data_IF_876229714566
#
_entry.id   IF_876229714566
#
_cell.length_a   1.000
_cell.length_b   1.000
_cell.length_c   1.000
_cell.angle_alpha   90.00
_cell.angle_beta   90.00
_cell.angle_gamma   90.00
#
_symmetry.space_group_name_H-M   'P 1'
#
loop_
_entity.id
_entity.type
_entity.pdbx_description
1 polymer ?
#
# COMPACT_ATOMS: atom_id res chain seq x y z
N UNK A 1 10.90 7.67 23.65
CA UNK A 1 10.69 6.91 22.25
C UNK A 1 9.63 7.09 21.28
N UNK A 2 10.16 6.57 20.50
CA UNK A 2 8.71 6.24 19.59
C UNK A 2 8.09 5.42 19.27
N UNK A 3 6.33 6.00 19.48
CA UNK A 3 5.65 4.87 19.30
C UNK A 3 4.99 4.70 17.92
N UNK A 4 5.22 3.26 17.28
CA UNK A 4 4.04 2.49 16.17
C UNK A 4 2.81 2.65 16.21
N UNK A 5 2.01 3.18 15.35
CA UNK A 5 0.99 3.10 15.41
C UNK A 5 -0.04 2.69 13.75
N UNK A 6 -1.12 2.81 13.43
CA UNK A 6 -1.93 2.24 13.10
C UNK A 6 -2.90 3.02 12.70
N UNK A 7 -3.41 3.27 11.25
CA UNK A 7 -4.74 3.71 11.58
C UNK A 7 -5.12 3.42 9.98
N UNK A 8 -6.66 3.05 9.59
CA UNK A 8 -7.65 2.26 8.57
C UNK A 8 -8.18 3.43 7.87
N UNK A 9 -7.43 4.97 7.72
CA UNK A 9 -8.05 6.09 7.02
C UNK A 9 -6.75 6.99 6.73
N UNK A 10 -6.86 7.68 5.34
CA UNK A 10 -5.65 8.88 5.52
C UNK A 10 -6.24 10.41 5.72
N UNK A 11 -7.50 10.19 6.59
CA UNK A 11 -8.12 11.49 7.60
C UNK A 11 -7.19 11.76 8.33
N UNK A 12 -6.84 13.11 8.29
CA UNK A 12 -5.85 14.19 9.06
C UNK A 12 -4.45 13.97 8.59
N UNK A 13 -3.67 13.53 7.80
CA UNK A 13 -2.65 12.91 7.10
C UNK A 13 -2.46 14.36 6.23
N UNK A 14 -1.06 15.10 5.80
CA UNK A 14 -0.78 15.97 5.06
C UNK A 14 0.45 15.18 4.01
N UNK A 15 0.61 16.13 3.32
CA UNK A 15 1.50 15.45 2.02
C UNK A 15 3.27 15.52 2.96
N UNK A 16 3.64 16.60 3.43
CA UNK A 16 4.80 16.75 4.54
C UNK A 16 4.71 15.16 5.26
N UNK A 17 3.91 14.39 5.53
CA UNK A 17 4.44 13.19 6.28
C UNK A 17 4.54 12.36 5.62
N UNK A 18 4.19 12.02 4.08
CA UNK A 18 4.80 10.90 3.37
C UNK A 18 5.87 11.67 2.23
N UNK A 19 6.71 12.47 3.12
CA UNK A 19 8.07 12.54 2.54
C UNK A 19 9.27 11.26 2.71
N UNK A 20 9.29 10.44 3.08
CA UNK A 20 9.80 9.43 3.16
C UNK A 20 9.88 8.61 1.95
N UNK A 21 11.42 7.73 1.74
CA UNK A 21 11.88 6.55 0.91
C UNK A 21 10.35 5.51 -0.19
N UNK A 22 9.77 6.31 -0.67
CA UNK A 22 8.72 5.48 -1.13
C UNK A 22 8.71 5.22 -2.66
N UNK A 23 7.92 4.37 -3.17
CA UNK A 23 8.45 4.39 -4.56
C UNK A 23 9.88 4.47 -5.43
N UNK A 24 10.37 3.36 -4.18
CA UNK A 24 12.13 3.34 -4.40
C UNK A 24 11.97 2.59 -6.10
N UNK A 25 13.08 2.85 -6.80
CA UNK A 25 13.40 2.42 -8.13
C UNK A 25 11.91 2.98 -9.29
N UNK A 26 11.03 3.50 -9.15
CA UNK A 26 10.11 4.28 -10.16
C UNK A 26 11.21 5.61 -10.47
N UNK A 27 11.47 5.48 -11.92
CA UNK A 27 11.70 6.80 -12.53
C UNK A 27 10.89 8.44 -12.45
N UNK A 28 9.57 7.82 -12.57
CA UNK A 28 9.00 8.57 -12.04
C UNK A 28 7.07 8.51 -10.96
N UNK A 29 7.82 9.21 -10.03
CA UNK A 29 6.80 7.92 -8.80
C UNK A 29 5.88 9.26 -8.27
N UNK A 30 5.33 9.05 -7.86
CA UNK A 30 4.26 9.63 -7.37
C UNK A 30 4.70 11.06 -6.66
N UNK A 31 4.19 12.39 -6.26
CA UNK A 31 4.70 13.17 -5.39
C UNK A 31 3.78 12.92 -4.49
N UNK A 32 4.10 13.36 -2.84
CA UNK A 32 3.97 13.33 -1.85
C UNK A 32 2.28 13.88 -1.63
N UNK A 33 2.06 14.95 -2.68
CA UNK A 33 0.35 15.33 -2.78
C UNK A 33 -0.05 14.36 -3.61
N UNK A 34 0.46 13.81 -4.68
CA UNK A 34 -0.51 12.50 -5.29
C UNK A 34 -0.32 11.45 -4.62
N UNK A 35 0.64 10.85 -3.51
CA UNK A 35 0.40 9.86 -2.64
C UNK A 35 -0.71 9.94 -1.92
N UNK A 36 -0.92 10.81 -1.08
CA UNK A 36 -1.69 11.42 -0.32
C UNK A 36 -3.50 11.14 -1.03
N UNK A 37 -3.06 11.50 -2.32
CA UNK A 37 -4.64 11.03 -2.89
C UNK A 37 -5.30 9.79 -3.16
N UNK A 38 -3.67 9.35 -3.77
CA UNK A 38 -3.81 7.19 -3.54
C UNK A 38 -4.51 6.61 -2.24
N UNK A 39 -4.10 7.59 -1.01
CA UNK A 39 -3.99 6.77 0.36
C UNK A 39 -5.92 6.89 0.26
N UNK A 40 -6.26 8.58 0.04
CA UNK A 40 -7.74 8.87 0.33
C UNK A 40 -8.85 8.18 -0.75
N UNK A 41 -8.34 7.92 -1.83
CA UNK A 41 -9.03 7.33 -2.60
C UNK A 41 -8.99 6.17 -3.01
N UNK A 42 -8.06 5.00 -2.43
CA UNK A 42 -8.44 3.64 -2.48
C UNK A 42 -9.58 3.11 -1.12
N UNK A 43 -10.22 2.11 -1.36
CA UNK A 43 -11.27 1.40 -0.94
C UNK A 43 -10.75 1.05 0.54
N UNK A 44 -9.77 0.62 0.56
CA UNK A 44 -9.16 -0.01 2.35
C UNK A 44 -7.95 0.38 2.24
N UNK A 45 -7.55 1.04 2.86
CA UNK A 45 -5.96 1.29 3.39
C UNK A 45 -5.69 1.05 4.37
N UNK A 46 -4.50 1.02 4.69
CA UNK A 46 -3.63 0.85 6.37
C UNK A 46 -2.41 1.66 6.53
N UNK A 47 -2.13 2.37 7.51
CA UNK A 47 -0.94 3.42 7.60
C UNK A 47 -0.36 2.93 8.84
N UNK A 48 0.86 3.20 8.41
CA UNK A 48 1.90 2.86 9.77
C UNK A 48 2.67 4.32 9.89
N UNK A 49 2.31 4.96 11.33
CA UNK A 49 2.57 6.16 11.45
C UNK A 49 4.39 5.69 12.64
N UNK A 50 4.81 6.78 12.39
CA UNK A 50 5.79 6.68 14.00
C UNK A 50 6.30 8.00 13.87
N UNK A 51 6.49 8.58 15.13
CA UNK A 51 6.94 10.30 14.57
C UNK A 51 6.38 11.34 13.99
N UNK A 52 4.96 10.89 14.20
CA UNK A 52 4.11 11.74 12.83
C UNK A 52 4.89 11.81 11.15
N UNK A 53 5.71 10.75 11.19
CA UNK A 53 5.61 10.57 9.81
C UNK A 53 5.04 9.28 9.00
N UNK A 54 5.01 9.14 7.97
CA UNK A 54 4.44 7.91 7.55
C UNK A 54 5.61 6.71 7.25
N UNK A 55 5.78 5.65 7.58
CA UNK A 55 6.90 4.90 7.38
C UNK A 55 6.52 3.50 6.71
N UNK A 56 4.99 3.32 6.62
CA UNK A 56 4.60 2.30 5.35
C UNK A 56 2.84 2.52 5.31
N UNK A 57 2.45 2.21 4.10
CA UNK A 57 0.98 1.68 4.24
C UNK A 57 0.57 0.70 3.09
N UNK A 58 -0.58 0.28 3.16
CA UNK A 58 -1.03 -0.87 1.70
C UNK A 58 -2.39 0.09 1.31
N UNK A 59 -2.79 -1.01 0.08
CA UNK A 59 -3.79 0.21 -0.24
C UNK A 59 -4.64 -0.80 -1.14
N UNK A 60 -6.06 -1.25 -1.64
CA UNK A 60 -6.37 -1.98 -1.51
C UNK A 60 -7.96 -1.48 -2.43
N UNK A 61 -8.43 -1.75 -3.92
CA UNK A 61 -9.57 -1.74 -4.34
C UNK A 61 -10.58 -2.83 -4.29
N UNK A 62 -11.67 -2.86 -4.03
CA UNK A 62 -12.72 -3.73 -3.55
C UNK A 62 -13.93 -2.81 -4.31
N UNK A 63 -14.82 -4.24 -5.05
CA UNK A 63 -16.49 -3.66 -5.18
C UNK A 63 -16.80 -4.33 -3.61
N UNK A 64 -16.51 -4.72 -2.43
CA UNK A 64 -17.16 -4.65 -1.64
C UNK A 64 -18.17 -6.14 -1.07
N UNK A 65 -17.99 -7.23 -2.16
CA UNK A 65 -19.33 -8.40 -2.66
C UNK A 65 -18.52 -9.15 -3.10
N UNK A 66 -17.30 -9.09 -3.48
CA UNK A 66 -16.91 -10.62 -4.06
C UNK A 66 -14.88 -10.68 -3.93
N UNK A 67 -14.50 -9.23 -4.44
CA UNK A 67 -13.14 -9.29 -4.22
C UNK A 67 -12.64 -8.36 -4.72
N UNK A 68 -11.89 -8.35 -3.86
CA UNK A 68 -10.18 -6.88 -3.51
C UNK A 68 -9.17 -7.02 -4.14
N UNK A 69 -8.08 -5.97 -4.80
CA UNK A 69 -6.89 -6.29 -5.45
C UNK A 69 -6.15 -5.03 -4.20
N UNK A 70 -4.84 -5.99 -3.81
CA UNK A 70 -3.94 -5.00 -3.20
C UNK A 70 -2.71 -4.52 -4.29
N UNK A 71 -3.07 -3.47 -4.17
CA UNK A 71 -2.36 -2.49 -5.58
C UNK A 71 -1.17 -1.58 -4.86
N UNK A 72 -0.79 -1.35 -3.93
CA UNK A 72 0.48 -1.02 -2.96
C UNK A 72 0.79 -1.58 -1.70
N UNK A 73 2.17 -1.90 -1.55
CA UNK A 73 1.97 -2.11 -0.07
C UNK A 73 3.96 -1.60 -0.05
N UNK A 74 4.29 -0.83 1.06
CA UNK A 74 5.73 -0.02 0.62
C UNK A 74 5.83 0.07 2.14
N UNK A 75 6.83 -0.05 2.73
CA UNK A 75 7.96 -0.02 4.51
C UNK A 75 8.72 1.09 3.88
N UNK A 76 9.38 2.41 4.27
CA UNK A 76 10.54 2.73 4.22
C UNK A 76 11.82 1.91 4.53
N UNK A 77 12.91 1.92 3.99
CA UNK A 77 13.84 1.29 3.70
C UNK A 77 14.56 1.36 5.71
N UNK A 78 14.51 2.34 6.19
CA UNK A 78 14.97 2.17 7.53
C UNK A 78 14.25 1.39 8.41
N UNK A 79 12.86 1.06 8.55
CA UNK A 79 11.89 0.48 8.74
C UNK A 79 11.94 -1.01 8.38
N UNK A 80 12.75 -1.56 7.10
CA UNK A 80 12.60 -3.00 6.78
C UNK A 80 13.32 -3.81 8.15
N UNK A 81 12.39 -5.35 7.69
CA UNK A 81 12.54 -6.13 8.96
C UNK A 81 12.33 -6.38 10.07
N UNK A 82 11.34 -5.36 10.46
CA UNK A 82 10.57 -5.25 11.72
C UNK A 82 9.15 -5.64 11.80
N UNK A 83 8.60 -6.32 10.85
CA UNK A 83 7.36 -7.29 10.59
C UNK A 83 6.32 -6.28 10.64
N UNK A 84 6.44 -4.94 9.99
CA UNK A 84 5.44 -3.73 9.98
C UNK A 84 4.75 -4.39 8.24
N UNK A 85 5.59 -4.78 7.52
CA UNK A 85 4.72 -5.39 6.17
C UNK A 85 3.35 -6.30 6.58
N UNK A 86 3.90 -7.01 7.49
CA UNK A 86 3.35 -8.22 7.83
C UNK A 86 1.84 -8.00 8.17
N UNK A 87 2.39 -6.95 9.36
CA UNK A 87 1.44 -6.25 10.24
C UNK A 87 0.12 -5.37 9.15
N UNK A 88 0.89 -4.70 8.46
CA UNK A 88 -0.16 -4.09 7.36
C UNK A 88 -1.10 -5.26 6.41
N UNK A 89 -0.83 -5.89 5.93
CA UNK A 89 -1.28 -6.71 5.12
C UNK A 89 -2.28 -7.49 5.99
N UNK A 90 -1.99 -7.90 7.42
CA UNK A 90 -2.85 -8.89 8.12
C UNK A 90 -3.96 -7.67 8.77
N UNK A 91 -3.99 -6.63 9.15
CA UNK A 91 -4.74 -5.87 9.16
C UNK A 91 -5.67 -5.18 8.43
N UNK A 92 -4.96 -4.78 7.19
CA UNK A 92 -5.58 -4.79 5.78
C UNK A 92 -6.89 -5.64 5.68
N UNK A 93 -6.45 -7.00 5.82
CA UNK A 93 -7.10 -8.08 5.50
C UNK A 93 -8.36 -8.31 6.03
N UNK A 94 -8.07 -7.76 8.05
CA UNK A 94 -9.43 -7.60 8.72
C UNK A 94 -10.16 -6.52 8.41
N UNK A 95 -9.96 -5.67 7.91
CA UNK A 95 -10.58 -4.77 7.20
C UNK A 95 -11.62 -4.65 5.89
N UNK A 96 -10.75 -5.71 5.14
CA UNK A 96 -11.33 -5.83 3.74
C UNK A 96 -12.42 -6.66 4.52
N UNK A 97 -12.10 -7.84 5.31
CA UNK A 97 -13.10 -8.80 5.68
C UNK A 97 -13.20 -10.32 4.81
N UNK A 98 -14.76 -10.70 5.09
CA UNK A 98 -14.81 -12.22 4.08
C UNK A 98 -15.20 -11.91 2.99
N UNK A 99 -13.97 -11.64 1.71
CA UNK A 99 -14.56 -11.91 0.45
C UNK A 99 -13.53 -13.33 -0.34
N UNK A 100 -14.24 -13.51 -1.56
CA UNK A 100 -14.04 -14.80 -1.96
C UNK A 100 -12.54 -14.72 -2.55
N UNK A 101 -12.03 -13.40 -3.12
CA UNK A 101 -10.43 -13.16 -3.87
C UNK A 101 -10.44 -11.94 -3.20
N UNK A 102 -8.97 -12.57 -2.74
CA UNK A 102 -8.56 -11.14 -2.56
C UNK A 102 -6.83 -11.75 -3.21
N UNK A 103 -6.22 -10.68 -4.34
CA UNK A 103 -5.21 -10.86 -5.14
C UNK A 103 -4.31 -9.75 -5.06
N UNK A 104 -3.02 -10.18 -5.64
CA UNK A 104 -1.81 -8.97 -5.54
C UNK A 104 -1.19 -9.24 -6.68
N UNK A 105 -0.51 -8.64 -7.30
CA UNK A 105 0.85 -8.89 -7.91
C UNK A 105 2.04 -8.45 -7.58
N UNK A 106 3.25 -9.35 -7.42
CA UNK A 106 4.81 -8.73 -6.73
C UNK A 106 5.33 -9.79 -7.34
N UNK A 107 6.73 -8.58 -7.10
CA UNK A 107 8.01 -9.28 -7.41
C UNK A 107 8.45 -11.22 -7.24
N UNK A 108 8.77 -11.53 -7.93
CA UNK A 108 9.19 -13.26 -7.75
C UNK A 108 10.03 -13.35 -6.23
N UNK A 109 10.82 -12.63 -6.10
CA UNK A 109 11.34 -12.60 -4.38
C UNK A 109 10.39 -12.09 -3.48
N UNK A 110 9.90 -11.76 -3.52
CA UNK A 110 8.49 -11.69 -2.81
C UNK A 110 7.41 -12.39 -2.50
N UNK A 111 7.24 -13.88 -3.15
CA UNK A 111 6.26 -14.58 -3.48
C UNK A 111 6.41 -15.53 -2.01
N UNK A 112 7.60 -15.52 -1.34
CA UNK A 112 7.52 -16.34 0.11
C UNK A 112 6.89 -15.22 1.19
N UNK A 113 7.34 -14.02 1.27
CA UNK A 113 6.14 -12.94 1.95
C UNK A 113 4.87 -13.44 1.73
N UNK A 114 4.52 -13.54 1.06
CA UNK A 114 2.81 -13.74 0.94
C UNK A 114 2.74 -15.02 0.99
N UNK A 115 3.05 -15.47 1.08
CA UNK A 115 3.21 -17.29 0.90
C UNK A 115 2.73 -17.50 2.17
N UNK A 116 3.66 -17.03 2.99
CA UNK A 116 3.59 -16.73 4.64
C UNK A 116 1.84 -16.29 5.34
N UNK A 117 1.51 -15.42 4.49
CA UNK A 117 0.14 -14.87 4.61
C UNK A 117 -0.91 -15.13 4.29
N UNK A 118 -0.72 -16.77 3.49
CA UNK A 118 -2.21 -17.05 3.45
C UNK A 118 -2.10 -17.04 1.32
N UNK A 119 -1.52 -16.42 0.48
CA UNK A 119 -1.46 -15.98 -0.64
C UNK A 119 -1.03 -17.06 -1.28
N UNK A 120 -1.01 -17.57 -2.53
CA UNK A 120 -0.90 -18.75 -3.03
C UNK A 120 -0.81 -18.63 -4.62
N UNK A 121 0.24 -18.73 -5.69
CA UNK A 121 0.91 -18.40 -7.12
C UNK A 121 0.52 -18.81 -7.84
N UNK A 122 -0.75 -17.74 -8.45
CA UNK A 122 -1.39 -18.15 -10.14
C UNK A 122 -1.03 -16.93 -10.65
N UNK A 123 -1.48 -17.72 -11.74
CA UNK A 123 -1.15 -16.78 -13.11
C UNK A 123 -1.67 -15.49 -13.14
N UNK A 124 -0.98 -14.17 -13.44
CA UNK A 124 -1.28 -12.95 -13.68
C UNK A 124 -1.19 -12.62 -14.97
N UNK A 125 -1.42 -11.04 -15.04
CA UNK A 125 -1.29 -10.36 -16.33
C UNK A 125 -1.59 -8.69 -15.92
N UNK A 126 -0.36 -8.30 -16.33
CA UNK A 126 -0.18 -6.59 -16.34
C UNK A 126 0.02 -5.93 -17.10
N UNK A 127 -0.89 -4.74 -17.08
CA UNK A 127 -0.39 -3.88 -18.51
C UNK A 127 -0.44 -2.44 -17.71
N UNK A 128 1.12 -1.83 -18.16
CA UNK A 128 1.46 -0.81 -17.99
C UNK A 128 1.70 0.39 -18.67
N UNK A 129 1.20 1.44 -18.30
CA UNK A 129 1.61 3.03 -19.21
C UNK A 129 2.12 3.69 -18.24
N UNK A 130 3.63 3.67 -18.56
CA UNK A 130 4.60 4.10 -17.78
C UNK A 130 4.68 6.20 -17.60
N UNK A 131 4.26 6.42 -18.92
CA UNK A 131 3.82 8.01 -19.07
C UNK A 131 2.50 8.11 -17.84
N UNK A 132 1.77 7.30 -17.32
CA UNK A 132 0.89 7.96 -16.13
C UNK A 132 1.44 7.54 -15.05
N UNK A 133 2.93 6.95 -14.83
CA UNK A 133 3.58 6.45 -13.56
C UNK A 133 3.18 7.32 -12.52
N UNK A 134 3.38 8.62 -12.43
CA UNK A 134 3.35 9.61 -11.52
C UNK A 134 2.10 9.90 -11.15
N UNK A 135 1.22 9.04 -11.56
CA UNK A 135 -0.49 9.41 -11.43
C UNK A 135 -1.30 10.33 -12.24
N UNK A 136 -2.44 10.55 -12.46
CA UNK A 136 -3.42 11.53 -13.43
C UNK A 136 -3.77 12.94 -12.61
N UNK A 137 -3.03 13.85 -12.89
CA UNK A 137 -3.11 15.15 -12.42
C UNK A 137 -4.38 15.34 -12.19
N UNK A 138 -4.84 16.59 -11.25
CA UNK A 138 -5.69 16.77 -10.92
C UNK A 138 -5.82 17.50 -12.06
N UNK A 139 -7.74 17.51 -12.19
CA UNK A 139 -8.18 18.34 -13.14
C UNK A 139 -8.57 19.50 -12.73
N UNK A 140 -8.41 20.87 -13.64
CA UNK A 140 -8.62 21.87 -13.53
C UNK A 140 -9.70 22.57 -13.78
#
# INVERSE_FOLDING_TARGET
MSTLTYQTTAEGLTPDQLDGEFFEGWPDPPTPETHLRILQASDHVVIAVRDDKVIGFVTAISDGVLSAFITLLEVVPEEHDKGIGHSLINQLMDDIGDLYMVDLVCDANLSRFYAELGFAISTGMSRRNYSMQSGRPLET
#
